data_IF_423900567482
#
_entry.id   IF_423900567482
#
_cell.length_a   1.000
_cell.length_b   1.000
_cell.length_c   1.000
_cell.angle_alpha   90.00
_cell.angle_beta   90.00
_cell.angle_gamma   90.00
#
_symmetry.space_group_name_H-M   'P 1'
#
loop_
_entity.id
_entity.type
_entity.pdbx_description
1 polymer ?
#
# COMPACT_ATOMS: atom_id res chain seq x y z
N UNK A 1 1.95 -17.39 -21.61
CA UNK A 1 2.35 -18.46 -20.85
C UNK A 1 3.83 -17.57 -20.94
N UNK A 2 4.81 -16.92 -20.50
CA UNK A 2 5.93 -16.03 -20.64
C UNK A 2 7.02 -17.50 -20.36
N UNK A 3 7.40 -18.13 -21.57
CA UNK A 3 8.35 -19.09 -21.76
C UNK A 3 10.10 -18.22 -21.71
N UNK A 4 10.24 -17.97 -21.09
CA UNK A 4 11.68 -16.78 -21.18
C UNK A 4 12.59 -17.98 -20.62
N UNK A 5 13.57 -18.46 -21.46
CA UNK A 5 14.79 -19.35 -20.95
C UNK A 5 15.87 -18.32 -19.76
N UNK A 6 16.66 -18.96 -19.38
CA UNK A 6 17.72 -17.97 -18.58
C UNK A 6 18.50 -17.53 -19.52
N UNK A 7 19.09 -18.07 -21.08
CA UNK A 7 19.88 -17.30 -22.07
C UNK A 7 18.86 -15.60 -22.41
N UNK A 8 17.72 -15.75 -22.52
CA UNK A 8 16.91 -14.60 -22.71
C UNK A 8 16.55 -13.65 -21.66
N UNK A 9 16.37 -14.02 -20.55
CA UNK A 9 16.85 -13.04 -19.33
C UNK A 9 17.68 -12.47 -19.64
N UNK A 10 19.40 -12.99 -19.59
CA UNK A 10 20.49 -12.50 -19.64
C UNK A 10 20.42 -11.37 -21.03
N UNK A 11 20.15 -12.11 -21.86
CA UNK A 11 19.89 -10.77 -22.85
C UNK A 11 19.52 -9.45 -22.40
N UNK A 12 17.87 -9.75 -22.11
CA UNK A 12 17.34 -8.78 -21.57
C UNK A 12 17.87 -7.88 -20.04
N UNK A 13 19.02 -8.61 -19.20
CA UNK A 13 19.16 -7.71 -18.56
C UNK A 13 20.78 -6.84 -18.78
N UNK A 14 20.99 -7.58 -19.90
CA UNK A 14 22.27 -6.69 -20.49
C UNK A 14 21.62 -5.51 -21.33
N UNK A 15 20.46 -5.68 -22.13
CA UNK A 15 19.89 -4.72 -22.56
C UNK A 15 19.23 -3.46 -21.73
N UNK A 16 18.89 -3.42 -20.83
CA UNK A 16 18.51 -2.77 -18.95
C UNK A 16 19.93 -2.23 -18.91
N UNK A 17 20.83 -2.90 -18.82
CA UNK A 17 22.08 -2.57 -18.13
C UNK A 17 23.24 -1.71 -19.20
N UNK A 18 22.69 -1.87 -20.47
CA UNK A 18 23.20 -0.98 -21.80
C UNK A 18 22.22 0.45 -22.03
N UNK A 19 20.75 0.46 -21.76
CA UNK A 19 20.14 1.36 -21.92
C UNK A 19 19.63 2.33 -20.52
N UNK A 20 19.85 1.82 -19.67
CA UNK A 20 20.01 2.36 -18.27
C UNK A 20 21.38 2.61 -17.57
N UNK A 21 22.10 3.70 -18.05
CA UNK A 21 23.23 4.04 -17.04
C UNK A 21 23.30 3.62 -15.91
N UNK A 22 24.26 2.62 -15.37
CA UNK A 22 24.62 1.97 -13.88
C UNK A 22 25.08 3.48 -13.07
N UNK A 23 25.16 4.64 -13.28
CA UNK A 23 25.30 5.70 -12.60
C UNK A 23 23.48 6.35 -11.96
N UNK A 24 22.75 5.77 -12.65
CA UNK A 24 21.59 6.32 -12.58
C UNK A 24 20.33 4.95 -11.87
N UNK A 25 21.02 3.57 -11.94
CA UNK A 25 20.40 2.70 -11.42
C UNK A 25 19.73 2.81 -9.92
N UNK A 26 21.20 2.77 -9.62
CA UNK A 26 20.91 3.25 -7.41
C UNK A 26 20.15 4.53 -7.52
N UNK A 27 19.73 5.88 -8.01
CA UNK A 27 19.22 6.84 -8.33
C UNK A 27 17.66 6.59 -8.49
N UNK A 28 16.80 5.60 -9.66
CA UNK A 28 16.35 4.89 -10.00
C UNK A 28 15.24 4.11 -8.66
N UNK A 29 16.15 3.42 -8.22
CA UNK A 29 15.94 2.37 -7.59
C UNK A 29 15.76 3.34 -5.65
N UNK A 30 16.59 4.26 -5.34
CA UNK A 30 15.70 4.91 -4.39
C UNK A 30 14.49 6.09 -4.07
N UNK A 31 14.52 6.26 -5.51
CA UNK A 31 13.02 7.05 -6.09
C UNK A 31 11.98 5.92 -5.95
N UNK A 32 11.87 5.22 -6.51
CA UNK A 32 11.04 4.11 -5.96
C UNK A 32 10.88 3.55 -4.60
N UNK A 33 11.93 3.19 -3.75
CA UNK A 33 12.02 3.11 -2.68
C UNK A 33 11.07 4.40 -1.93
N UNK A 34 12.07 5.51 -2.19
CA UNK A 34 11.16 6.86 -1.45
C UNK A 34 9.76 6.73 -1.71
N UNK A 35 9.00 6.66 -2.80
CA UNK A 35 7.69 7.08 -3.11
C UNK A 35 6.94 5.92 -2.23
N UNK A 36 7.82 4.51 -2.17
CA UNK A 36 6.73 3.81 -1.42
C UNK A 36 6.85 4.15 0.23
N UNK A 37 7.82 4.45 0.40
CA UNK A 37 8.25 4.90 2.02
C UNK A 37 6.89 6.11 2.23
N UNK A 38 7.10 6.92 1.28
CA UNK A 38 6.16 8.21 1.64
C UNK A 38 4.63 7.65 1.61
N UNK A 39 4.03 6.47 0.57
CA UNK A 39 3.11 6.11 0.31
C UNK A 39 2.34 5.36 1.61
N UNK A 40 3.58 4.32 2.82
CA UNK A 40 3.51 3.72 3.80
C UNK A 40 3.09 4.66 4.90
N UNK A 41 4.34 5.92 4.68
CA UNK A 41 4.15 6.83 6.00
C UNK A 41 2.96 7.72 5.79
N UNK A 42 2.31 7.89 4.95
CA UNK A 42 0.91 8.48 4.43
C UNK A 42 0.49 7.74 5.10
N UNK A 43 0.03 6.19 4.34
CA UNK A 43 -1.15 5.92 5.24
C UNK A 43 -1.05 5.28 6.85
N UNK A 44 0.11 5.67 7.52
CA UNK A 44 0.36 5.31 8.43
C UNK A 44 -0.56 6.53 9.44
N UNK A 45 0.37 7.94 8.88
CA UNK A 45 0.09 8.94 9.49
C UNK A 45 -1.39 9.41 9.38
N UNK A 46 -2.24 9.21 8.01
CA UNK A 46 -3.80 9.24 8.25
C UNK A 46 -4.00 7.83 8.96
N UNK A 47 -3.72 6.86 9.00
CA UNK A 47 -3.79 6.22 10.18
C UNK A 47 -3.80 6.75 11.92
N UNK A 48 -2.84 7.33 12.09
CA UNK A 48 -2.60 7.86 13.60
C UNK A 48 -3.75 9.44 13.15
N UNK A 49 -3.47 10.29 12.30
CA UNK A 49 -4.60 11.65 12.53
C UNK A 49 -6.18 10.97 12.72
N UNK A 50 -6.19 10.12 11.53
CA UNK A 50 -7.76 9.37 11.94
C UNK A 50 -8.36 8.97 13.21
N UNK A 51 -7.32 8.07 13.94
CA UNK A 51 -7.23 8.12 15.11
C UNK A 51 -7.66 8.90 16.30
N UNK A 52 -7.14 10.22 15.87
CA UNK A 52 -7.20 11.38 16.60
C UNK A 52 -8.27 12.37 16.40
N UNK A 53 -8.37 12.68 15.12
CA UNK A 53 -9.25 13.16 14.54
C UNK A 53 -10.74 12.94 14.33
N UNK A 54 -10.73 11.63 13.86
CA UNK A 54 -12.09 10.57 13.53
C UNK A 54 -11.76 9.85 14.68
N UNK A 55 -12.38 10.10 15.95
CA UNK A 55 -12.52 9.24 16.84
C UNK A 55 -13.45 8.02 16.70
N UNK A 56 -12.60 6.63 16.24
CA UNK A 56 -13.21 5.71 15.48
C UNK A 56 -13.66 5.11 16.71
N UNK A 57 -13.59 5.40 18.63
CA UNK A 57 -14.31 4.58 18.95
C UNK A 57 -15.83 5.40 18.93
N UNK A 58 -16.28 6.30 18.25
CA UNK A 58 -17.61 7.23 18.48
C UNK A 58 -18.32 6.23 17.13
N UNK A 59 -17.73 6.26 16.52
CA UNK A 59 -17.90 5.24 14.86
C UNK A 59 -18.25 3.62 15.10
N UNK A 60 -17.56 3.38 16.07
CA UNK A 60 -17.55 1.86 16.72
C UNK A 60 -18.53 1.70 17.30
N UNK A 61 -18.83 2.07 18.66
CA UNK A 61 -20.17 2.43 19.33
C UNK A 61 -21.26 3.25 18.66
N UNK A 62 -21.21 4.17 17.83
CA UNK A 62 -22.64 4.15 16.96
C UNK A 62 -23.02 2.79 16.02
N UNK A 63 -22.32 1.94 15.34
CA UNK A 63 -22.20 1.20 14.60
C UNK A 63 -22.98 -0.01 15.63
N UNK A 64 -22.02 -0.41 16.67
CA UNK A 64 -22.86 -1.39 17.84
C UNK A 64 -24.24 -0.85 18.49
N UNK A 65 -24.40 0.33 18.59
CA UNK A 65 -25.92 0.83 19.28
C UNK A 65 -26.79 0.30 18.10
N UNK A 66 -26.36 0.62 17.10
CA UNK A 66 -27.40 0.38 15.17
C UNK A 66 -27.68 -0.88 15.52
N UNK A 67 -26.35 -2.08 15.78
CA UNK A 67 -26.52 -3.36 15.78
C UNK A 67 -27.28 -3.52 16.39
N UNK A 68 -27.30 -3.26 17.75
CA UNK A 68 -27.82 -3.67 18.81
C UNK A 68 -29.26 -3.16 18.92
N UNK A 69 -29.60 -2.20 18.58
CA UNK A 69 -31.10 -2.07 18.18
C UNK A 69 -32.14 -2.38 17.27
N UNK A 70 -30.87 -2.70 16.15
CA UNK A 70 -31.95 -3.56 15.04
C UNK A 70 -32.00 -5.24 15.61
N UNK A 71 -31.13 -6.26 15.98
CA UNK A 71 -31.53 -7.17 16.57
C UNK A 71 -32.47 -7.13 17.95
N UNK A 72 -32.78 -6.06 18.66
CA UNK A 72 -33.63 -6.23 19.54
C UNK A 72 -35.10 -5.56 19.22
N UNK A 73 -35.61 -4.85 17.81
CA UNK A 73 -36.39 -4.90 16.78
C UNK A 73 -36.90 -6.16 16.23
N UNK A 74 -35.70 -7.01 16.32
CA UNK A 74 -36.18 -8.25 15.24
C UNK A 74 -36.56 -9.42 16.51
N UNK A 75 -36.65 -8.99 17.76
CA UNK A 75 -37.00 -10.18 18.85
C UNK A 75 -38.43 -9.59 19.26
N UNK A 76 -39.35 -9.09 18.60
CA UNK A 76 -40.72 -8.19 18.84
C UNK A 76 -41.56 -8.78 17.65
#
# INVERSE_FOLDING_TARGET
MIQIGILELLIVVLVILFSVKPEKLMHYIKSIFSLFLQIQNFFTSTKEDIERELNIQELKQDIHNENRMRELEKDE
#
